data_IF_873292415723
#
_entry.id   IF_873292415723
#
_cell.length_a   1.000
_cell.length_b   1.000
_cell.length_c   1.000
_cell.angle_alpha   90.00
_cell.angle_beta   90.00
_cell.angle_gamma   90.00
#
_symmetry.space_group_name_H-M   'P 1'
#
loop_
_entity.id
_entity.type
_entity.pdbx_description
1 polymer ?
#
# COMPACT_ATOMS: atom_id res chain seq x y z
N UNK A 1 -1.45 -18.66 23.98
CA UNK A 1 -0.82 -17.92 23.93
C UNK A 1 -0.61 -17.54 22.37
N UNK A 2 -1.75 -16.77 21.85
CA UNK A 2 -1.60 -16.87 20.64
C UNK A 2 -1.44 -15.09 19.77
N UNK A 3 0.19 -15.37 19.63
CA UNK A 3 0.43 -14.06 19.27
C UNK A 3 1.75 -13.63 18.09
N UNK A 4 1.92 -15.09 17.45
CA UNK A 4 3.55 -15.23 16.63
C UNK A 4 3.13 -15.80 15.43
N UNK A 5 1.79 -15.56 15.26
CA UNK A 5 1.36 -15.94 13.51
C UNK A 5 1.24 -14.71 12.58
N UNK A 6 1.80 -12.90 12.86
CA UNK A 6 1.47 -12.23 12.72
C UNK A 6 2.53 -11.71 11.96
N UNK A 7 3.86 -11.98 12.30
CA UNK A 7 5.52 -11.57 11.44
C UNK A 7 6.04 -12.42 10.70
N UNK A 8 5.12 -13.54 10.17
CA UNK A 8 6.14 -14.45 9.10
C UNK A 8 5.17 -13.68 7.79
N UNK A 9 5.97 -12.78 7.06
CA UNK A 9 6.15 -12.52 6.08
C UNK A 9 6.80 -11.17 5.28
N UNK A 10 8.14 -11.29 5.48
CA UNK A 10 9.25 -10.26 4.97
C UNK A 10 9.27 -11.28 3.38
N UNK A 11 8.57 -11.00 3.08
CA UNK A 11 8.35 -11.23 1.33
C UNK A 11 9.41 -10.33 0.67
N UNK A 12 10.55 -10.66 0.36
CA UNK A 12 11.94 -9.70 -0.16
C UNK A 12 11.04 -8.73 -1.14
N UNK A 13 11.64 -7.38 -1.15
CA UNK A 13 11.14 -5.95 -1.82
C UNK A 13 11.61 -6.36 -3.21
N UNK A 14 12.10 -7.28 -3.52
CA UNK A 14 12.67 -7.23 -5.02
C UNK A 14 11.61 -7.95 -6.19
N UNK A 15 10.73 -8.66 -5.26
CA UNK A 15 9.95 -9.77 -5.97
C UNK A 15 8.54 -9.17 -6.43
N UNK A 16 8.18 -7.93 -5.58
CA UNK A 16 7.39 -7.36 -5.05
C UNK A 16 6.37 -6.36 -6.45
N UNK A 17 5.66 -7.33 -7.27
CA UNK A 17 5.10 -6.54 -8.17
C UNK A 17 4.27 -5.00 -7.98
N UNK A 18 4.22 -3.92 -8.26
CA UNK A 18 3.89 -2.71 -8.44
C UNK A 18 2.41 -2.51 -7.99
N UNK A 19 1.46 -2.02 -7.23
CA UNK A 19 0.03 -1.90 -7.08
C UNK A 19 -0.43 -1.23 -7.96
N UNK A 20 -1.18 -1.83 -9.11
CA UNK A 20 -2.08 -0.71 -10.06
C UNK A 20 -3.29 -0.11 -8.75
N UNK A 21 -3.41 0.93 -8.95
CA UNK A 21 -4.53 1.49 -8.59
C UNK A 21 -5.80 1.83 -9.60
N UNK A 22 -6.62 2.23 -9.20
CA UNK A 22 -7.92 2.23 -10.60
C UNK A 22 -7.67 4.30 -10.98
N UNK A 23 -7.88 4.40 -11.97
CA UNK A 23 -7.90 5.58 -12.49
C UNK A 23 -8.59 6.81 -11.15
N UNK A 24 -7.90 7.60 -10.92
CA UNK A 24 -8.26 8.93 -10.01
C UNK A 24 -8.32 8.10 -8.33
N UNK A 25 -8.15 6.94 -8.15
CA UNK A 25 -8.00 6.64 -6.42
C UNK A 25 -6.82 6.80 -6.17
N UNK A 26 -5.64 7.49 -6.93
CA UNK A 26 -4.52 7.99 -6.21
C UNK A 26 -5.03 9.18 -5.50
N UNK A 27 -5.56 10.03 -6.38
CA UNK A 27 -5.75 11.81 -5.37
C UNK A 27 -6.81 11.72 -4.35
N UNK A 28 -7.97 10.29 -4.41
CA UNK A 28 -9.04 9.98 -3.48
C UNK A 28 -8.17 9.46 -2.03
N UNK A 29 -6.97 8.46 -2.53
CA UNK A 29 -6.00 7.93 -1.43
C UNK A 29 -5.86 9.24 -0.58
N UNK A 30 -4.61 9.67 -1.66
CA UNK A 30 -4.35 11.18 -0.84
C UNK A 30 -5.25 11.73 0.06
N UNK A 31 -6.04 12.47 -0.69
CA UNK A 31 -6.87 13.12 0.46
C UNK A 31 -7.40 12.89 1.75
N UNK A 32 -7.86 11.07 1.59
CA UNK A 32 -8.67 10.56 2.52
C UNK A 32 -7.51 10.25 3.79
N UNK A 33 -5.96 10.26 3.48
CA UNK A 33 -5.08 10.25 4.18
C UNK A 33 -4.20 11.41 4.56
N UNK A 34 -4.67 12.48 4.00
CA UNK A 34 -3.59 13.60 4.15
C UNK A 34 -2.02 13.21 3.80
N UNK A 35 -1.95 12.60 2.67
CA UNK A 35 -0.54 12.73 2.14
C UNK A 35 -0.28 12.89 0.57
N UNK A 36 0.96 13.10 0.51
CA UNK A 36 0.90 13.74 -1.07
C UNK A 36 1.16 12.76 -2.32
N UNK A 37 0.73 12.66 -3.15
CA UNK A 37 0.87 11.96 -4.39
C UNK A 37 1.78 11.12 -4.48
N UNK A 38 3.15 11.62 -4.32
CA UNK A 38 4.48 10.85 -4.48
C UNK A 38 4.60 10.16 -3.51
N UNK A 39 4.45 10.07 -2.40
CA UNK A 39 4.29 9.36 -0.80
C UNK A 39 3.29 8.08 -1.36
N UNK A 40 2.28 8.35 -1.94
CA UNK A 40 1.17 7.40 -2.58
C UNK A 40 2.21 6.72 -3.81
N UNK A 41 2.28 6.88 -5.08
CA UNK A 41 3.28 6.23 -5.93
C UNK A 41 4.50 5.82 -5.09
N UNK A 42 4.98 5.97 -4.11
CA UNK A 42 6.18 5.31 -3.71
C UNK A 42 5.81 4.24 -2.83
N UNK A 43 4.60 4.20 -1.86
CA UNK A 43 3.77 3.15 -1.48
C UNK A 43 3.41 1.82 -2.58
N UNK A 44 2.67 2.72 -3.63
CA UNK A 44 2.43 1.37 -5.00
C UNK A 44 3.37 0.82 -5.46
N UNK A 45 4.58 1.12 -5.26
CA UNK A 45 6.02 0.66 -6.05
C UNK A 45 6.46 0.07 -4.97
N UNK A 46 6.17 -0.22 -4.28
CA UNK A 46 7.59 -0.58 -3.15
C UNK A 46 8.76 0.03 -2.82
N UNK A 47 9.07 1.35 -3.10
CA UNK A 47 9.86 2.31 -2.96
C UNK A 47 10.93 2.22 -2.12
N UNK A 48 9.57 2.09 -0.66
CA UNK A 48 10.16 2.37 0.61
C UNK A 48 8.97 1.23 1.89
N UNK A 49 9.09 1.05 2.85
CA UNK A 49 8.85 0.46 3.41
C UNK A 49 8.73 0.68 5.16
N UNK A 50 8.16 2.34 5.14
CA UNK A 50 8.04 2.99 5.79
C UNK A 50 6.45 2.45 6.75
N UNK A 51 5.83 2.76 8.06
CA UNK A 51 4.66 2.09 8.09
C UNK A 51 3.75 3.28 7.76
N UNK A 52 4.06 4.63 7.16
CA UNK A 52 3.01 5.01 7.00
C UNK A 52 2.51 4.65 5.04
N UNK A 53 3.28 3.92 4.38
CA UNK A 53 3.11 3.56 3.50
C UNK A 53 2.98 1.79 3.75
N UNK A 54 2.78 1.43 4.28
CA UNK A 54 2.23 0.10 5.23
C UNK A 54 0.82 0.48 5.22
N UNK A 55 0.22 1.62 5.73
CA UNK A 55 -0.86 1.95 6.15
C UNK A 55 -2.00 2.29 4.95
N UNK A 56 -0.94 2.95 3.82
CA UNK A 56 -1.34 3.76 2.47
C UNK A 56 -2.04 1.68 1.54
N UNK A 57 -1.05 1.19 1.39
CA UNK A 57 -1.34 -0.08 1.18
C UNK A 57 -2.71 -0.68 1.86
N UNK A 58 -3.05 -1.08 3.04
CA UNK A 58 -3.38 -1.76 3.74
C UNK A 58 -5.23 -0.99 3.24
N UNK A 59 -5.24 0.47 3.51
CA UNK A 59 -6.14 1.33 3.26
C UNK A 59 -6.73 1.29 1.85
N UNK A 60 -5.76 1.01 1.02
CA UNK A 60 -6.01 1.12 -1.26
C UNK A 60 -6.97 -0.67 -0.57
N UNK A 61 -6.11 -1.82 -0.16
CA UNK A 61 -7.15 -2.72 -0.16
C UNK A 61 -8.83 -2.42 0.54
N UNK A 62 -8.92 -1.83 1.71
CA UNK A 62 -9.88 -1.83 2.29
C UNK A 62 -10.79 -1.16 1.42
N UNK A 63 -10.50 0.26 0.61
CA UNK A 63 -11.27 0.61 0.18
C UNK A 63 -11.87 0.18 -1.51
N UNK A 64 -11.02 -1.02 -1.49
CA UNK A 64 -11.11 -1.24 -2.88
C UNK A 64 -10.61 -0.95 -4.47
N UNK A 65 -9.83 0.06 -3.97
CA UNK A 65 -9.36 0.76 -5.18
C UNK A 65 -7.97 0.25 -5.75
N UNK A 66 -7.24 -1.03 -5.50
CA UNK A 66 -6.22 -1.74 -6.24
C UNK A 66 -7.34 -2.55 -6.88
N UNK A 67 -6.75 -2.62 -8.14
CA UNK A 67 -7.01 -2.79 -9.41
C UNK A 67 -6.81 -4.57 -9.49
N UNK A 68 -7.72 -5.42 -9.36
CA UNK A 68 -7.66 -6.69 -9.46
C UNK A 68 -8.20 -6.87 -10.97
N UNK A 69 -6.50 -7.43 -11.73
CA UNK A 69 -6.51 -7.73 -13.34
C UNK A 69 -7.08 -9.53 -12.92
#
# INVERSE_FOLDING_TARGET
>A
MVRLQIYKLKNDMANRKPIKLKKGAKKKLAAILGVSEPTIYNAMHWKCDSDMQNMVRQKARELGFVKQF
#
